data_IF_278244766309
#
_entry.id   IF_278244766309
#
_cell.length_a   1.000
_cell.length_b   1.000
_cell.length_c   1.000
_cell.angle_alpha   90.00
_cell.angle_beta   90.00
_cell.angle_gamma   90.00
#
_symmetry.space_group_name_H-M   'P 1'
#
loop_
_entity.id
_entity.type
_entity.pdbx_description
1 polymer ?
#
# COMPACT_ATOMS: atom_id res chain seq x y z
N UNK A 1 3.96 7.61 -12.10
CA UNK A 1 2.94 6.52 -12.23
C UNK A 1 2.57 6.38 -11.16
N UNK A 2 3.30 5.96 -10.18
CA UNK A 2 2.64 5.44 -8.75
C UNK A 2 0.98 6.68 -8.44
N UNK A 3 0.99 7.98 -8.23
CA UNK A 3 -0.16 8.93 -8.30
C UNK A 3 -1.07 8.85 -8.70
N UNK A 4 -1.61 8.13 -10.07
CA UNK A 4 -2.17 7.95 -10.36
C UNK A 4 -2.85 6.92 -10.82
N UNK A 5 -2.25 5.94 -11.04
CA UNK A 5 -2.58 4.38 -11.17
C UNK A 5 -3.03 4.08 -10.01
N UNK A 6 -2.52 4.03 -8.70
CA UNK A 6 -3.40 3.59 -7.45
C UNK A 6 -4.41 3.94 -7.22
N UNK A 7 -5.18 5.24 -7.65
CA UNK A 7 -6.49 5.80 -7.23
C UNK A 7 -7.01 4.81 -8.21
N UNK A 8 -6.79 4.86 -9.51
CA UNK A 8 -7.93 4.47 -10.56
C UNK A 8 -8.13 2.99 -9.88
N UNK A 9 -7.14 2.00 -9.39
CA UNK A 9 -7.68 0.76 -9.23
C UNK A 9 -8.15 0.79 -7.63
N UNK A 10 -8.55 1.43 -6.77
CA UNK A 10 -9.27 2.02 -5.97
C UNK A 10 -10.78 2.17 -6.62
N UNK A 11 -10.88 3.06 -7.73
CA UNK A 11 -12.39 3.40 -7.81
C UNK A 11 -12.83 2.41 -9.07
N UNK A 12 -12.03 1.66 -9.40
CA UNK A 12 -12.14 -0.05 -10.22
C UNK A 12 -13.11 -1.35 -9.14
N UNK A 13 -12.73 -1.03 -8.04
CA UNK A 13 -13.66 -1.46 -7.08
C UNK A 13 -12.51 -2.26 -6.64
N UNK A 14 -11.33 -2.28 -6.34
CA UNK A 14 -10.13 -3.23 -5.53
C UNK A 14 -10.29 -2.28 -4.26
N UNK A 15 -10.45 -3.51 -3.16
CA UNK A 15 -10.67 -3.62 -1.55
C UNK A 15 -9.19 -2.85 -1.63
N UNK A 16 -8.26 -3.19 -1.79
CA UNK A 16 -7.15 -3.02 -0.92
C UNK A 16 -5.71 -2.74 -1.99
N UNK A 17 -5.33 -1.60 -1.90
CA UNK A 17 -3.85 -1.63 -2.95
C UNK A 17 -2.60 -2.02 -2.29
N UNK A 18 -1.52 -2.67 -2.48
CA UNK A 18 0.03 -2.58 -1.88
C UNK A 18 0.81 -1.97 -2.91
N UNK A 19 1.66 -1.05 -3.25
CA UNK A 19 2.28 -0.18 -3.72
C UNK A 19 3.50 -0.66 -3.30
N UNK A 20 4.71 -0.96 -3.88
CA UNK A 20 6.19 -1.28 -3.73
C UNK A 20 6.82 -0.13 -4.13
N UNK A 21 8.01 0.34 -3.10
CA UNK A 21 9.14 1.49 -3.42
C UNK A 21 10.06 0.70 -3.41
N UNK A 22 11.10 1.24 -4.40
CA UNK A 22 12.31 0.64 -3.99
C UNK A 22 13.48 1.22 -2.31
N UNK A 23 12.77 2.72 -2.18
CA UNK A 23 13.60 3.65 -1.33
C UNK A 23 12.50 4.40 -0.64
N UNK A 24 12.47 4.30 0.84
CA UNK A 24 11.76 4.61 1.85
C UNK A 24 11.22 5.78 1.80
N UNK A 25 12.04 6.95 1.25
CA UNK A 25 11.34 8.81 1.10
C UNK A 25 10.09 8.59 0.57
N UNK A 26 10.51 7.71 -1.00
CA UNK A 26 9.18 8.13 -1.93
C UNK A 26 7.98 7.27 -1.26
N UNK A 27 8.06 6.39 -0.59
CA UNK A 27 6.35 6.21 0.29
C UNK A 27 5.89 7.08 1.11
N UNK A 28 6.12 7.63 1.85
CA UNK A 28 5.91 8.87 2.52
C UNK A 28 5.32 10.08 1.68
N UNK A 29 6.14 10.40 0.83
CA UNK A 29 5.68 11.31 -0.18
C UNK A 29 4.71 11.53 -0.60
N UNK A 30 4.69 9.98 -1.47
CA UNK A 30 3.80 9.88 -1.97
C UNK A 30 2.56 9.58 -1.12
N UNK A 31 2.31 9.20 -0.50
CA UNK A 31 1.13 8.75 0.78
C UNK A 31 0.61 9.93 1.40
N UNK A 32 1.44 10.99 1.48
CA UNK A 32 1.01 12.57 1.98
C UNK A 32 0.44 13.26 0.79
N UNK A 33 1.00 13.07 -0.31
CA UNK A 33 0.46 13.82 -1.96
C UNK A 33 -0.68 13.43 -1.92
N UNK A 34 -0.98 12.00 -1.62
CA UNK A 34 -2.42 11.55 -2.09
C UNK A 34 -3.11 11.87 -1.19
N UNK A 35 -2.96 12.36 0.16
CA UNK A 35 -3.79 12.41 0.99
C UNK A 35 -4.42 13.17 1.05
N UNK A 36 -3.37 14.67 0.14
CA UNK A 36 -3.76 15.86 0.14
C UNK A 36 -4.66 16.60 -0.88
N UNK A 37 -4.37 15.77 -2.34
CA UNK A 37 -5.03 15.95 -3.31
C UNK A 37 -5.79 15.13 -3.71
N UNK A 38 -6.14 13.69 -3.14
CA UNK A 38 -7.64 13.46 -3.18
C UNK A 38 -8.80 12.89 -2.27
N UNK A 39 -8.52 12.62 -0.92
CA UNK A 39 -9.12 11.99 -0.12
C UNK A 39 -8.60 11.99 1.00
N UNK A 40 -8.39 13.06 2.33
CA UNK A 40 -7.84 12.23 3.29
C UNK A 40 -8.24 11.17 3.89
N UNK A 41 -6.90 10.49 4.57
CA UNK A 41 -6.90 9.43 4.92
C UNK A 41 -7.06 7.76 3.64
N UNK A 42 -6.79 8.25 2.37
CA UNK A 42 -6.91 7.30 1.54
C UNK A 42 -5.71 6.50 1.62
N UNK A 43 -4.64 7.19 1.82
CA UNK A 43 -3.44 5.83 1.78
C UNK A 43 -2.52 5.88 3.48
N UNK A 44 -1.27 5.01 3.44
CA UNK A 44 -0.50 4.55 4.67
C UNK A 44 0.59 4.29 3.32
N UNK A 45 1.73 4.06 4.82
CA UNK A 45 2.95 3.85 4.34
C UNK A 45 3.54 2.96 5.45
N UNK A 46 4.25 1.92 5.12
CA UNK A 46 5.37 1.42 5.74
C UNK A 46 6.68 1.11 5.46
N UNK A 47 7.67 1.17 6.28
CA UNK A 47 9.01 1.19 6.06
C UNK A 47 9.32 0.22 7.17
N UNK A 48 10.61 -0.22 6.66
CA UNK A 48 11.59 -0.86 8.29
C UNK A 48 11.54 0.27 9.48
N UNK A 49 11.00 0.13 10.29
CA UNK A 49 11.14 0.87 11.67
C UNK A 49 9.97 2.15 11.92
N UNK A 50 9.45 2.08 10.55
CA UNK A 50 7.97 3.35 10.98
C UNK A 50 7.24 2.92 10.32
N UNK A 51 5.79 3.03 10.29
CA UNK A 51 4.12 3.24 9.47
C UNK A 51 3.42 3.85 10.19
N UNK A 52 2.64 4.37 9.36
CA UNK A 52 1.55 5.20 9.55
C UNK A 52 0.35 4.76 8.48
N UNK A 53 -0.98 4.87 9.09
CA UNK A 53 -2.34 4.32 8.55
C UNK A 53 -2.19 3.42 7.44
N UNK A 54 -1.70 2.24 8.48
CA UNK A 54 -1.13 0.69 7.53
C UNK A 54 -2.48 0.19 7.42
N UNK A 55 -3.39 0.34 7.61
CA UNK A 55 -5.28 -0.24 7.78
C UNK A 55 -5.86 0.77 6.79
N UNK A 56 -5.10 1.72 5.74
CA UNK A 56 -6.14 2.16 4.62
C UNK A 56 -6.06 1.50 3.40
N UNK A 57 -6.95 1.48 2.28
CA UNK A 57 -7.31 1.12 1.28
C UNK A 57 -6.02 1.24 0.50
N UNK A 58 -5.42 1.66 0.63
CA UNK A 58 -3.50 1.57 -0.21
C UNK A 58 -2.59 2.33 1.07
N UNK A 59 -1.52 1.07 0.31
CA UNK A 59 -0.19 1.36 1.48
C UNK A 59 0.69 1.40 0.45
N UNK A 60 1.11 2.04 0.50
CA UNK A 60 3.01 2.32 0.25
C UNK A 60 4.22 1.80 1.47
N UNK A 61 4.54 0.87 0.27
CA UNK A 61 5.62 0.10 1.20
C UNK A 61 7.43 -0.37 0.56
N UNK A 62 8.51 -0.56 1.18
CA UNK A 62 9.44 -0.48 0.54
C UNK A 62 9.53 -2.50 0.14
N UNK A 63 10.23 -2.53 -1.20
CA UNK A 63 10.58 -3.90 -1.24
C UNK A 63 10.76 -4.73 -0.50
N UNK A 64 12.26 -4.40 0.50
CA UNK A 64 12.80 -4.78 1.41
C UNK A 64 11.96 -5.13 3.13
N UNK A 65 10.71 -4.19 2.87
CA UNK A 65 9.84 -4.63 3.99
C UNK A 65 8.48 -5.74 3.64
N UNK A 66 8.35 -6.00 2.27
CA UNK A 66 7.09 -6.81 1.86
C UNK A 66 7.67 -8.10 1.86
N UNK A 67 9.37 -8.27 1.44
CA UNK A 67 9.75 -9.73 1.34
C UNK A 67 9.85 -9.93 2.78
N UNK A 68 10.14 -9.51 3.90
CA UNK A 68 10.52 -9.67 4.86
C UNK A 68 9.07 -9.72 5.52
N UNK A 69 8.13 -9.15 5.19
CA UNK A 69 6.21 -9.58 5.65
C UNK A 69 6.37 -11.01 5.03
N UNK A 70 6.54 -11.55 3.77
CA UNK A 70 6.35 -12.87 3.02
C UNK A 70 7.04 -13.51 3.63
N UNK A 71 7.95 -13.63 4.14
CA UNK A 71 8.97 -14.74 4.59
C UNK A 71 8.47 -15.12 6.32
N UNK A 72 8.12 -13.96 6.69
CA UNK A 72 7.79 -13.97 8.48
C UNK A 72 6.19 -14.39 8.88
N UNK A 73 5.63 -13.90 7.72
CA UNK A 73 4.21 -13.87 8.18
C UNK A 73 3.13 -14.92 6.81
N UNK A 74 2.93 -15.91 7.41
CA UNK A 74 2.37 -17.13 6.71
C UNK A 74 1.02 -16.09 6.09
N UNK A 75 0.08 -15.74 7.16
CA UNK A 75 -0.95 -15.16 6.80
C UNK A 75 -1.01 -13.96 6.17
N UNK A 76 0.03 -13.10 6.11
CA UNK A 76 -0.25 -11.17 5.61
C UNK A 76 -1.18 -11.42 4.13
N UNK A 77 -1.23 -12.41 3.29
CA UNK A 77 -1.89 -12.65 2.17
C UNK A 77 -3.12 -13.20 2.18
N UNK A 78 -3.36 -14.12 3.48
CA UNK A 78 -4.52 -15.60 3.19
C UNK A 78 -5.73 -15.30 3.78
N UNK A 79 -5.97 -15.11 4.63
CA UNK A 79 -7.44 -14.91 5.22
C UNK A 79 -7.61 -13.44 4.93
N UNK A 80 -7.27 -12.31 4.61
CA UNK A 80 -8.40 -11.14 4.26
C UNK A 80 -8.77 -11.07 2.46
N UNK A 81 -7.78 -11.54 2.09
CA UNK A 81 -7.79 -11.27 0.34
C UNK A 81 -8.93 -12.89 -0.34
N UNK A 82 -9.38 -14.03 0.67
CA UNK A 82 -10.43 -14.65 0.02
C UNK A 82 -11.59 -13.69 -0.32
N UNK A 83 -11.76 -12.81 0.12
CA UNK A 83 -13.28 -12.62 0.09
C UNK A 83 -13.53 -11.36 -1.15
N UNK A 84 -12.25 -10.73 -1.69
CA UNK A 84 -12.53 -8.86 -2.20
C UNK A 84 -11.26 -8.55 -2.81
N UNK A 85 -11.61 -8.30 -4.24
CA UNK A 85 -10.47 -8.50 -4.82
C UNK A 85 -9.05 -7.82 -4.70
N UNK A 86 -8.27 -8.74 -5.38
CA UNK A 86 -6.85 -9.02 -5.33
C UNK A 86 -5.37 -7.71 -5.18
N UNK A 87 -4.92 -8.06 -4.38
CA UNK A 87 -4.07 -7.28 -3.77
C UNK A 87 -2.50 -7.45 -5.41
N UNK A 88 -2.67 -5.75 -6.06
CA UNK A 88 -1.95 -5.56 -6.98
C UNK A 88 -0.44 -4.73 -6.64
N UNK A 89 0.83 -5.18 -6.85
CA UNK A 89 1.78 -4.94 -6.53
C UNK A 89 2.49 -4.12 -7.97
N UNK A 90 3.63 -3.15 -7.69
CA UNK A 90 3.61 -2.26 -8.65
C UNK A 90 4.68 -1.51 -7.79
#
# INVERSE_FOLDING_TARGET
>A
KSTLLSPLLIAEGYDNVIITQPRRLPCNMISERLNSTIYSDLSGWAINGAESNVKAKMVFLTDGLLRERFMNDTNFITEEIKLNKSVVFY
#
